data_IF_740683254875
#
_entry.id   IF_740683254875
#
_cell.length_a   1.000
_cell.length_b   1.000
_cell.length_c   1.000
_cell.angle_alpha   90.00
_cell.angle_beta   90.00
_cell.angle_gamma   90.00
#
_symmetry.space_group_name_H-M   'P 1'
#
loop_
_entity.id
_entity.type
_entity.pdbx_description
1 polymer ?
#
# COMPACT_ATOMS: atom_id res chain seq x y z
N UNK A 1 -6.51 -4.04 16.67
CA UNK A 1 -5.64 -4.81 16.82
C UNK A 1 -4.16 -3.70 15.79
N UNK A 2 -2.84 -4.08 16.34
CA UNK A 2 -1.99 -3.47 15.23
C UNK A 2 -0.43 -4.20 15.21
N UNK A 3 -0.33 -4.16 13.66
CA UNK A 3 0.65 -5.20 13.50
C UNK A 3 0.92 -5.23 11.94
N UNK A 4 2.14 -5.94 11.38
CA UNK A 4 2.36 -5.89 10.25
C UNK A 4 1.81 -6.44 9.64
N UNK A 5 1.68 -6.69 8.00
CA UNK A 5 0.57 -7.45 7.21
C UNK A 5 1.10 -9.04 7.34
N UNK A 6 2.30 -9.58 7.76
CA UNK A 6 2.11 -10.67 7.97
C UNK A 6 1.74 -11.40 8.88
N UNK A 7 1.65 -10.73 9.82
CA UNK A 7 0.86 -10.84 11.55
C UNK A 7 -0.64 -11.11 10.84
N UNK A 8 -1.41 -10.00 9.94
CA UNK A 8 -2.50 -10.24 9.71
C UNK A 8 -3.24 -11.30 8.70
N UNK A 9 -2.17 -12.06 8.79
CA UNK A 9 -2.55 -13.21 7.21
C UNK A 9 -3.70 -13.99 8.15
N UNK A 10 -4.97 -14.39 7.35
CA UNK A 10 -6.01 -15.55 8.26
C UNK A 10 -6.38 -14.63 9.24
N UNK A 11 -6.43 -13.30 9.29
CA UNK A 11 -6.99 -12.33 10.46
C UNK A 11 -8.28 -11.08 9.83
N UNK A 12 -9.32 -11.40 9.82
CA UNK A 12 -10.14 -9.96 9.05
C UNK A 12 -10.39 -9.32 10.34
N UNK A 13 -10.86 -8.17 9.94
CA UNK A 13 -11.82 -7.03 10.65
C UNK A 13 -12.51 -6.10 9.67
N UNK A 14 -14.01 -5.84 10.21
CA UNK A 14 -14.79 -4.53 10.02
C UNK A 14 -14.19 -3.58 9.02
N UNK A 15 -13.05 -2.57 9.72
CA UNK A 15 -12.10 -2.00 9.04
C UNK A 15 -10.97 -1.96 9.10
N UNK A 16 -10.21 -1.99 8.12
CA UNK A 16 -8.57 -1.95 8.04
C UNK A 16 -8.04 -0.68 7.74
N UNK A 17 -7.02 -0.17 8.66
CA UNK A 17 -6.07 0.66 8.24
C UNK A 17 -4.89 0.10 8.13
N UNK A 18 -4.39 0.48 6.42
CA UNK A 18 -3.10 0.46 6.48
C UNK A 18 -2.34 1.30 5.86
N UNK A 19 -1.08 1.20 6.26
CA UNK A 19 0.02 3.02 6.56
C UNK A 19 1.56 1.58 5.55
N UNK A 20 1.78 2.44 4.42
CA UNK A 20 2.71 2.78 4.27
C UNK A 20 4.20 2.65 4.06
N UNK A 21 3.92 3.48 5.72
CA UNK A 21 5.16 3.77 6.27
C UNK A 21 6.27 4.27 5.81
N UNK A 22 6.43 4.83 4.53
CA UNK A 22 7.24 5.65 3.43
C UNK A 22 7.09 6.53 2.53
N UNK A 23 7.30 7.30 2.68
CA UNK A 23 7.25 8.31 2.14
C UNK A 23 7.55 9.05 0.59
N UNK A 24 8.78 8.37 -0.01
CA UNK A 24 9.08 8.08 -1.36
C UNK A 24 9.52 6.79 -0.95
N UNK A 25 10.19 6.68 -2.26
CA UNK A 25 10.89 5.30 -2.47
C UNK A 25 12.68 5.46 -2.40
N UNK A 26 13.31 6.46 -2.11
CA UNK A 26 14.41 6.95 -1.84
C UNK A 26 14.49 6.34 -0.08
N UNK A 27 13.61 6.67 0.59
CA UNK A 27 13.61 6.24 2.14
C UNK A 27 13.29 4.27 2.32
N UNK A 28 12.78 3.96 1.66
CA UNK A 28 12.70 2.68 1.61
C UNK A 28 13.94 1.76 2.30
N UNK A 29 13.53 1.38 3.48
CA UNK A 29 14.95 0.29 3.93
C UNK A 29 15.31 -0.56 3.84
N UNK A 30 14.23 -1.60 2.75
CA UNK A 30 14.56 -2.98 2.79
C UNK A 30 14.68 -3.45 1.52
N UNK A 31 13.96 -2.75 0.16
CA UNK A 31 13.70 -2.53 -0.97
C UNK A 31 12.97 -2.05 -1.39
N UNK A 32 12.79 -2.12 -3.02
CA UNK A 32 11.59 -1.45 -3.84
C UNK A 32 10.30 -2.66 -3.71
N UNK A 33 10.97 -3.69 -3.84
CA UNK A 33 10.30 -4.93 -4.11
C UNK A 33 9.24 -5.33 -2.85
N UNK A 34 9.89 -5.00 -1.29
CA UNK A 34 9.24 -5.25 -0.96
C UNK A 34 8.21 -4.50 -0.28
N UNK A 35 8.52 -2.92 -0.56
CA UNK A 35 7.33 -2.00 -0.91
C UNK A 35 6.20 -2.32 -1.48
N UNK A 36 6.36 -2.72 -2.63
CA UNK A 36 5.50 -2.80 -3.91
C UNK A 36 5.14 -4.62 -3.99
N UNK A 37 5.27 -5.32 -3.09
CA UNK A 37 4.95 -6.16 -2.71
C UNK A 37 3.27 -6.77 -3.04
N UNK A 38 3.05 -7.40 -4.43
CA UNK A 38 1.51 -7.46 -4.72
C UNK A 38 0.74 -8.63 -3.55
N UNK A 39 1.53 -9.44 -2.77
CA UNK A 39 1.01 -10.26 -2.02
C UNK A 39 0.92 -9.35 -0.91
N UNK A 40 1.72 -8.59 -0.36
CA UNK A 40 1.09 -8.13 0.84
C UNK A 40 0.22 -7.08 0.64
N UNK A 41 0.31 -6.32 0.01
CA UNK A 41 -0.78 -5.56 -0.70
C UNK A 41 -2.22 -6.17 -0.49
N UNK A 42 -2.71 -7.05 -1.35
CA UNK A 42 -3.69 -8.21 -1.24
C UNK A 42 -3.67 -8.57 -0.03
N UNK A 43 -3.25 -9.06 0.34
CA UNK A 43 -3.71 -9.51 2.35
C UNK A 43 -3.90 -8.27 2.63
N UNK A 44 -3.47 -7.59 2.72
CA UNK A 44 -3.47 -6.02 3.36
C UNK A 44 -5.39 -5.42 3.28
N UNK A 45 -5.19 -5.11 2.15
CA UNK A 45 -6.80 -5.07 1.58
C UNK A 45 -8.12 -5.97 1.68
N UNK A 46 -7.80 -7.05 1.58
CA UNK A 46 -8.61 -8.39 1.88
C UNK A 46 -9.36 -8.80 2.92
N UNK A 47 -8.04 -7.98 4.23
CA UNK A 47 -9.12 -8.30 5.57
C UNK A 47 -9.83 -7.50 5.90
N UNK A 48 -10.25 -6.70 5.09
CA UNK A 48 -11.74 -5.98 5.86
C UNK A 48 -12.54 -6.05 5.14
N UNK A 49 -13.47 -6.52 6.09
CA UNK A 49 -14.99 -6.95 5.54
C UNK A 49 -15.83 -5.78 5.12
N UNK A 50 -15.65 -4.45 5.58
CA UNK A 50 -16.75 -3.70 4.71
C UNK A 50 -15.67 -2.30 4.27
N UNK A 51 -14.62 -1.94 4.79
CA UNK A 51 -13.52 -1.21 4.30
C UNK A 51 -12.18 -0.80 4.24
N UNK A 52 -11.08 -0.57 3.60
CA UNK A 52 -10.04 -0.69 3.74
C UNK A 52 -9.10 0.83 3.48
N UNK A 53 -8.94 1.10 4.18
CA UNK A 53 -8.37 2.80 3.73
C UNK A 53 -6.84 2.30 3.73
N UNK A 54 -6.10 2.90 2.52
CA UNK A 54 -4.85 2.68 2.05
C UNK A 54 -4.50 4.09 2.66
N UNK A 55 -2.92 4.45 3.30
CA UNK A 55 -2.47 5.47 3.68
C UNK A 55 -1.07 5.56 3.18
N UNK A 56 -0.98 6.16 2.15
CA UNK A 56 0.40 6.18 1.33
C UNK A 56 0.59 8.00 0.73
N UNK A 57 1.79 7.95 0.92
CA UNK A 57 2.48 9.06 0.20
C UNK A 57 2.45 9.18 -1.65
N UNK A 58 1.62 10.32 -1.75
CA UNK A 58 1.41 10.40 -3.29
C UNK A 58 2.41 10.29 -4.17
N UNK A 59 4.19 10.38 -3.75
CA UNK A 59 5.51 9.77 -4.01
C UNK A 59 5.44 8.82 -4.41
N UNK A 60 4.78 7.52 -4.04
CA UNK A 60 4.99 6.25 -3.99
C UNK A 60 3.88 6.36 -4.97
N UNK A 61 3.33 6.84 -6.05
CA UNK A 61 2.58 6.43 -7.00
C UNK A 61 3.37 7.34 -8.48
N UNK A 62 4.53 8.19 -8.23
CA UNK A 62 5.25 8.68 -9.24
C UNK A 62 6.81 8.15 -9.13
N UNK A 63 6.69 6.37 -8.76
CA UNK A 63 8.33 6.01 -8.81
C UNK A 63 9.00 5.87 -10.24
N UNK A 64 10.06 6.29 -10.35
CA UNK A 64 11.42 5.58 -10.67
C UNK A 64 11.72 4.50 -11.39
N UNK A 65 10.86 3.82 -11.71
CA UNK A 65 11.09 2.04 -12.17
C UNK A 65 12.53 1.58 -12.86
N UNK A 66 13.64 1.38 -12.81
CA UNK A 66 14.91 0.74 -13.55
C UNK A 66 14.54 -0.22 -14.12
N UNK A 67 13.52 -1.04 -14.08
CA UNK A 67 13.06 -2.66 -14.60
C UNK A 67 11.77 -2.96 -14.85
N UNK A 68 11.23 -3.55 -16.03
CA UNK A 68 10.00 -3.97 -16.52
C UNK A 68 9.35 -4.09 -15.12
N UNK A 69 10.31 -5.46 -14.48
CA UNK A 69 9.76 -5.84 -12.82
C UNK A 69 8.87 -4.88 -11.82
N UNK A 70 9.67 -4.06 -11.42
CA UNK A 70 9.62 -2.97 -11.03
C UNK A 70 8.08 -2.00 -11.48
N UNK A 71 7.98 -1.94 -12.75
CA UNK A 71 6.70 -0.97 -13.44
C UNK A 71 6.04 -2.02 -12.68
N UNK A 72 5.88 -3.31 -13.17
CA UNK A 72 4.67 -4.14 -12.78
C UNK A 72 3.98 -3.86 -11.58
N UNK A 73 5.20 -4.42 -9.88
CA UNK A 73 5.07 -3.80 -9.00
C UNK A 73 4.39 -2.33 -8.44
N UNK A 74 5.10 -1.53 -9.54
CA UNK A 74 4.24 -0.29 -8.86
C UNK A 74 2.76 0.03 -9.15
N UNK A 75 2.69 -0.58 -10.52
CA UNK A 75 1.20 -0.99 -11.32
C UNK A 75 0.23 -1.57 -10.01
N UNK A 76 0.90 -2.25 -9.29
CA UNK A 76 -0.61 -2.38 -8.40
C UNK A 76 -0.96 -1.32 -7.63
N UNK A 77 0.22 -0.62 -6.77
CA UNK A 77 -0.44 0.56 -6.08
C UNK A 77 -1.04 1.51 -6.88
N UNK A 78 -0.51 1.85 -8.12
CA UNK A 78 -1.01 3.11 -8.85
C UNK A 78 -2.88 2.94 -9.66
N UNK A 79 -2.86 1.42 -9.42
CA UNK A 79 -4.16 1.07 -10.01
C UNK A 79 -4.87 0.69 -8.72
N UNK A 80 -4.46 0.09 -7.81
CA UNK A 80 -5.22 0.27 -6.37
C UNK A 80 -5.68 1.95 -6.00
N UNK A 81 -5.35 2.99 -5.70
CA UNK A 81 -5.43 4.48 -6.15
C UNK A 81 -6.27 4.74 -7.40
N UNK A 82 -6.01 4.17 -8.82
CA UNK A 82 -6.84 4.85 -9.63
C UNK A 82 -8.84 4.05 -9.30
N UNK A 83 -8.70 3.16 -8.76
CA UNK A 83 -10.08 2.70 -8.61
C UNK A 83 -10.71 3.01 -6.95
N UNK A 84 -9.81 3.23 -5.93
CA UNK A 84 -10.23 3.81 -4.93
C UNK A 84 -10.56 5.43 -4.57
N UNK A 85 -11.49 5.61 -3.87
CA UNK A 85 -12.06 6.89 -3.51
C UNK A 85 -10.55 7.67 -2.97
N UNK A 86 -10.34 8.90 -3.58
CA UNK A 86 -9.10 9.83 -2.91
C UNK A 86 -10.06 10.63 -1.88
N UNK A 87 -9.34 10.20 -0.67
CA UNK A 87 -10.29 11.10 0.58
C UNK A 87 -9.07 12.12 0.96
N UNK A 88 -8.64 13.71 0.52
CA UNK A 88 -8.11 14.59 0.55
C UNK A 88 -8.50 15.01 2.10
N UNK A 89 -7.35 14.83 2.97
CA UNK A 89 -7.62 15.44 4.53
C UNK A 89 -7.55 16.91 4.26
N UNK A 90 -8.35 17.87 5.76
CA UNK A 90 -7.98 19.06 5.49
C UNK A 90 -6.44 19.32 6.13
N UNK A 91 -5.84 20.64 5.03
CA UNK A 91 -4.82 21.16 5.72
C UNK A 91 -5.34 21.48 7.11
N UNK A 92 -4.67 21.31 8.38
CA UNK A 92 -4.54 21.93 9.37
C UNK A 92 -4.20 23.51 9.47
#
# INVERSE_FOLDING_TARGET
>A
RVGTVDKAQGAEAPVVLVSYTSSSAADIPRNFEFLYDKNRLNVAVSRAQALAVVVASPALLSVECKTIEQVKLANMLCRFAECAEEVKLPDN
#
